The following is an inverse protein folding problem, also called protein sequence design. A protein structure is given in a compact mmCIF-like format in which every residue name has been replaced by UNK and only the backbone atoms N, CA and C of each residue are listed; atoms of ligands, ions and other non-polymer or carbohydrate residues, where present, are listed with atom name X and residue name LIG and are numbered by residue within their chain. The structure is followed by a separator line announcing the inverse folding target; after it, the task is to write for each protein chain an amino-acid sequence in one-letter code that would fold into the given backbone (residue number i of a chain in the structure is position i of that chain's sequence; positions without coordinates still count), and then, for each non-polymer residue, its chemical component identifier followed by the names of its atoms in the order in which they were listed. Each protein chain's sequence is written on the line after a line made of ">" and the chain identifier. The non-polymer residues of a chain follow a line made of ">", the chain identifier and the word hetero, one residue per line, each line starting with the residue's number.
data_IF_529370846058
#
_entry.id   IF_529370846058
#
_cell.length_a   1.000
_cell.length_b   1.000
_cell.length_c   1.000
_cell.angle_alpha   90.00
_cell.angle_beta   90.00
_cell.angle_gamma   90.00
#
_symmetry.space_group_name_H-M   'P 1'
#
loop_
_entity.id
_entity.type
_entity.pdbx_description
1 polymer ?
#
# COMPACT_ATOMS: atom_id res chain seq x y z
N UNK A 1 18.57 -1.17 12.30
CA UNK A 1 18.68 0.86 12.77
C UNK A 1 19.77 0.47 14.24
N UNK A 2 20.53 2.08 13.98
CA UNK A 2 21.30 2.02 14.57
C UNK A 2 21.88 2.90 15.66
N UNK A 3 21.98 3.22 16.87
CA UNK A 3 22.19 4.41 17.27
C UNK A 3 20.81 5.43 17.42
N UNK A 4 19.87 4.75 16.93
CA UNK A 4 18.27 5.34 17.03
C UNK A 4 17.77 6.09 18.15
N UNK A 5 17.67 7.00 18.30
CA UNK A 5 17.85 8.04 19.33
C UNK A 5 16.40 9.46 19.14
N UNK A 6 15.38 9.72 19.73
CA UNK A 6 14.28 10.61 19.32
C UNK A 6 14.00 11.28 20.38
N UNK A 7 14.01 12.72 20.14
CA UNK A 7 13.37 13.53 21.38
C UNK A 7 12.38 14.48 20.60
N UNK A 8 11.17 14.68 21.34
CA UNK A 8 9.87 15.26 20.84
C UNK A 8 10.47 16.95 21.33
N UNK A 9 10.67 18.05 20.53
CA UNK A 9 10.70 19.14 20.48
C UNK A 9 9.91 19.96 21.57
N UNK A 10 8.70 19.83 21.19
CA UNK A 10 7.75 20.55 22.16
C UNK A 10 7.98 20.62 23.31
N UNK A 11 8.37 19.27 24.48
CA UNK A 11 8.58 19.42 25.27
C UNK A 11 10.00 18.73 26.19
N UNK A 12 10.66 18.93 25.21
CA UNK A 12 12.22 18.25 25.47
C UNK A 12 11.97 16.55 26.03
N UNK A 13 11.72 15.70 25.76
CA UNK A 13 11.15 14.58 25.94
C UNK A 13 11.75 13.96 25.21
N UNK A 14 12.91 13.11 25.85
CA UNK A 14 13.65 11.69 25.03
C UNK A 14 12.78 10.70 25.00
N UNK A 15 12.12 10.47 23.64
CA UNK A 15 11.09 8.96 23.50
C UNK A 15 11.75 8.02 23.47
N UNK A 16 12.88 7.80 22.69
CA UNK A 16 13.74 6.98 22.03
C UNK A 16 15.10 7.11 22.20
N UNK A 17 16.33 6.12 23.32
CA UNK A 17 17.29 6.54 23.65
C UNK A 17 18.33 5.36 23.21
N UNK A 18 19.08 5.96 21.76
CA UNK A 18 20.31 4.77 21.57
C UNK A 18 19.72 3.56 21.27
N UNK A 19 18.77 2.82 20.44
CA UNK A 19 17.87 1.83 20.55
C UNK A 19 18.75 0.49 18.53
N UNK A 20 19.53 -0.35 19.29
CA UNK A 20 20.36 -1.01 18.45
C UNK A 20 19.50 -2.26 17.87
N UNK A 21 18.48 -2.67 16.67
CA UNK A 21 17.86 -3.46 16.59
C UNK A 21 17.84 -3.83 15.26
N UNK A 22 17.83 -4.87 14.84
CA UNK A 22 17.97 -5.53 13.44
C UNK A 22 17.01 -6.37 13.44
N UNK A 23 16.27 -7.39 12.46
CA UNK A 23 15.25 -7.73 12.26
C UNK A 23 15.64 -8.76 11.12
N UNK A 24 15.23 -10.29 11.22
CA UNK A 24 15.67 -11.21 10.12
C UNK A 24 14.80 -11.31 9.58
N UNK A 25 14.55 -11.78 8.11
CA UNK A 25 13.45 -12.10 7.08
C UNK A 25 12.50 -12.85 7.84
N UNK A 26 11.20 -13.17 7.51
CA UNK A 26 9.94 -13.84 8.39
C UNK A 26 9.71 -13.44 9.72
N UNK A 27 10.64 -12.35 10.41
CA UNK A 27 10.42 -12.97 11.87
C UNK A 27 8.82 -12.15 12.04
N UNK A 28 8.29 -12.50 12.79
CA UNK A 28 6.96 -11.75 13.78
C UNK A 28 7.36 -11.09 15.19
N UNK A 29 7.54 -9.60 15.03
CA UNK A 29 8.08 -8.86 15.95
C UNK A 29 6.96 -8.37 17.08
N UNK A 30 6.62 -8.77 18.04
CA UNK A 30 5.64 -7.54 19.07
C UNK A 30 6.84 -6.60 20.00
N UNK A 31 6.40 -5.33 19.92
CA UNK A 31 6.71 -4.23 20.83
C UNK A 31 5.57 -4.21 22.02
N UNK A 32 6.35 -4.01 23.28
CA UNK A 32 5.50 -3.82 24.30
C UNK A 32 5.79 -2.76 25.48
N UNK A 33 4.93 -2.27 25.59
CA UNK A 33 5.49 -1.17 26.54
C UNK A 33 4.26 -0.36 27.26
N UNK A 34 4.56 0.48 28.32
CA UNK A 34 3.15 1.03 28.58
C UNK A 34 2.92 2.66 27.69
N UNK A 35 2.03 3.17 27.70
CA UNK A 35 1.40 4.39 27.21
C UNK A 35 2.29 5.25 26.91
N UNK A 36 2.98 6.09 25.94
CA UNK A 36 4.00 7.47 26.02
C UNK A 36 5.17 6.45 25.80
N UNK A 37 5.45 5.18 26.07
CA UNK A 37 6.76 4.55 25.86
C UNK A 37 7.87 4.92 24.50
N UNK A 38 7.08 5.56 23.42
CA UNK A 38 7.37 4.79 22.15
C UNK A 38 7.67 4.60 21.22
N UNK A 39 6.65 3.53 21.49
CA UNK A 39 6.07 2.13 20.50
C UNK A 39 5.21 2.61 19.28
N UNK A 40 4.74 3.58 19.09
CA UNK A 40 3.93 4.30 17.66
C UNK A 40 5.27 5.70 17.69
N UNK A 41 6.09 5.93 17.76
CA UNK A 41 7.17 6.59 16.92
C UNK A 41 8.17 5.73 16.66
N UNK A 42 8.70 4.73 17.09
CA UNK A 42 9.30 3.51 16.57
C UNK A 42 8.84 3.19 15.36
N UNK A 43 7.81 2.92 15.30
CA UNK A 43 6.38 2.30 14.06
C UNK A 43 6.78 2.92 13.15
N UNK A 44 6.57 4.45 13.39
CA UNK A 44 6.74 5.86 12.15
C UNK A 44 8.01 5.77 11.56
N UNK A 45 9.02 6.10 12.77
CA UNK A 45 10.33 5.76 12.21
C UNK A 45 10.50 5.14 11.46
N UNK A 46 10.16 3.23 11.49
CA UNK A 46 10.55 2.24 10.85
C UNK A 46 9.49 2.68 9.31
N UNK A 47 8.52 2.81 9.36
CA UNK A 47 7.64 3.00 8.38
C UNK A 47 8.12 4.71 7.16
N UNK A 48 9.08 5.01 7.89
CA UNK A 48 9.46 5.91 7.06
C UNK A 48 8.59 7.94 7.19
N UNK A 49 7.86 7.61 8.36
CA UNK A 49 6.87 8.55 8.24
C UNK A 49 7.07 9.77 9.25
N UNK A 50 8.25 9.41 10.15
CA UNK A 50 8.81 10.33 11.23
C UNK A 50 10.44 10.30 10.57
N UNK A 51 10.88 11.14 10.05
CA UNK A 51 12.55 11.72 10.04
C UNK A 51 13.17 12.26 10.53
N UNK A 52 12.30 12.60 11.77
CA UNK A 52 13.05 13.73 12.71
C UNK A 52 13.62 12.78 13.99
N UNK A 53 14.39 11.97 13.84
CA UNK A 53 15.24 11.46 14.55
C UNK A 53 16.90 11.75 14.38
N UNK A 54 17.40 10.69 15.24
CA UNK A 54 19.29 10.26 15.54
C UNK A 54 19.85 9.60 15.20
N UNK A 55 20.61 8.68 14.55
CA UNK A 55 20.93 7.53 14.19
C UNK A 55 20.82 6.91 12.69
N UNK A 56 20.63 6.27 12.42
CA UNK A 56 19.92 5.34 11.01
C UNK A 56 19.72 4.23 11.12
N UNK A 57 18.22 4.08 10.06
CA UNK A 57 17.53 2.89 9.85
C UNK A 57 18.08 2.66 7.89
N UNK A 58 18.30 1.49 7.95
CA UNK A 58 18.68 0.81 6.94
C UNK A 58 17.61 -0.17 6.76
N UNK A 59 17.08 -0.57 5.49
CA UNK A 59 16.30 -1.34 5.07
C UNK A 59 17.57 -2.70 3.68
N UNK A 60 16.99 -3.14 3.93
CA UNK A 60 17.97 -4.37 2.38
C UNK A 60 17.03 -4.08 1.03
N UNK A 61 17.69 -4.15 0.37
CA UNK A 61 17.30 -3.16 -0.61
C UNK A 61 16.19 -4.54 -1.55
N UNK A 62 14.98 -4.04 -2.00
CA UNK A 62 14.07 -4.79 -2.61
C UNK A 62 12.99 -4.95 -1.67
N UNK A 63 13.08 -4.33 0.06
CA UNK A 63 12.09 -4.35 0.39
C UNK A 63 11.34 -3.11 0.32
N UNK A 64 9.70 -3.55 0.40
CA UNK A 64 8.81 -2.17 0.92
C UNK A 64 8.53 -2.42 2.45
N UNK A 65 7.97 -1.21 3.00
CA UNK A 65 7.10 -1.14 4.21
C UNK A 65 6.14 -0.33 4.21
N UNK A 66 5.04 -1.31 4.85
CA UNK A 66 3.62 -0.89 4.62
C UNK A 66 3.64 -0.47 6.43
N UNK A 67 3.00 0.50 6.69
CA UNK A 67 2.48 0.99 8.29
C UNK A 67 0.84 1.09 7.49
N UNK A 68 0.01 -0.01 9.06
CA UNK A 68 -1.12 0.33 9.36
C UNK A 68 -1.24 1.16 10.51
N UNK A 69 -1.96 2.46 10.48
CA UNK A 69 -2.18 2.88 11.62
C UNK A 69 -3.05 2.52 12.46
N UNK A 70 -3.37 2.48 13.70
CA UNK A 70 -4.35 1.96 14.93
C UNK A 70 -5.46 3.10 14.64
N UNK A 71 -5.53 3.96 13.69
CA UNK A 71 -7.14 4.76 13.37
C UNK A 71 -6.46 4.73 11.98
N UNK A 72 -6.77 4.20 10.96
CA UNK A 72 -6.58 4.92 9.75
C UNK A 72 -7.79 5.84 9.32
N UNK A 73 -7.14 6.68 8.45
CA UNK A 73 -7.73 7.75 7.92
C UNK A 73 -8.68 7.17 6.32
N UNK A 74 -10.25 6.64 6.48
CA UNK A 74 -10.71 6.16 5.24
C UNK A 74 -11.36 7.78 4.41
N UNK A 75 -12.06 7.61 3.33
CA UNK A 75 -12.43 8.91 2.61
C UNK A 75 -13.89 7.96 2.75
N UNK A 76 -14.55 8.88 3.87
CA UNK A 76 -16.19 8.57 3.99
C UNK A 76 -16.84 8.25 2.60
N UNK A 77 -16.41 9.06 1.84
CA UNK A 77 -17.37 8.94 0.28
C UNK A 77 -17.46 7.66 -0.29
N UNK A 78 -15.94 6.95 -0.14
CA UNK A 78 -16.03 5.97 -0.87
C UNK A 78 -16.30 4.40 -0.25
N UNK A 79 -16.57 3.74 -1.46
CA UNK A 79 -17.22 2.43 -0.59
C UNK A 79 -16.37 1.14 0.03
N UNK A 80 -16.88 0.28 0.81
CA UNK A 80 -15.80 -0.85 0.98
C UNK A 80 -14.86 -1.27 0.13
N UNK A 81 -15.48 -1.57 -1.21
CA UNK A 81 -14.40 -2.10 -1.76
C UNK A 81 -14.03 -0.92 -2.66
N UNK A 82 -14.17 0.06 -2.94
CA UNK A 82 -13.03 1.31 -3.86
C UNK A 82 -11.89 1.66 -2.87
N UNK A 83 -12.31 1.46 -1.10
CA UNK A 83 -11.03 1.67 -0.27
C UNK A 83 -9.97 -0.01 -0.29
N UNK A 84 -10.26 -0.92 -0.57
CA UNK A 84 -9.95 -2.31 -0.66
C UNK A 84 -9.21 -2.53 -1.70
N UNK A 85 -9.91 -1.45 -3.23
CA UNK A 85 -8.92 -1.30 -4.31
C UNK A 85 -7.81 -0.81 -4.06
N UNK A 86 -7.64 0.22 -3.53
CA UNK A 86 -6.86 1.44 -3.20
C UNK A 86 -5.41 0.59 -2.69
N UNK A 87 -5.77 -1.00 -2.17
CA UNK A 87 -4.13 -1.49 -1.46
C UNK A 87 -3.99 -2.14 -2.85
N UNK A 88 -4.32 -2.35 -3.48
CA UNK A 88 -3.79 -2.43 -4.93
C UNK A 88 -4.25 -1.89 -6.66
N UNK A 89 -3.92 -0.16 -6.34
CA UNK A 89 -4.49 0.54 -7.09
C UNK A 89 -3.61 0.18 -8.28
N UNK A 90 -2.32 -0.18 -8.18
CA UNK A 90 -1.21 -0.64 -9.84
C UNK A 90 -1.71 -1.41 -10.71
N UNK A 91 -2.45 -2.69 -9.62
CA UNK A 91 -2.91 -3.86 -10.44
C UNK A 91 -4.53 -3.39 -11.37
N UNK A 92 -5.18 -2.45 -10.46
CA UNK A 92 -6.85 -1.51 -11.15
C UNK A 92 -6.42 -0.78 -12.27
N UNK A 93 -4.89 -0.22 -12.13
CA UNK A 93 -4.67 0.89 -12.85
C UNK A 93 -4.51 0.54 -14.67
N UNK A 94 -3.44 -0.88 -14.05
CA UNK A 94 -2.96 -1.75 -15.26
C UNK A 94 -4.27 -2.28 -16.39
N UNK A 95 -5.30 -3.08 -15.46
CA UNK A 95 -6.35 -3.44 -16.15
C UNK A 95 -7.20 -2.22 -16.96
N UNK A 96 -7.83 -1.10 -16.38
CA UNK A 96 -8.09 -0.61 -16.86
C UNK A 96 -7.15 0.65 -18.05
N UNK A 97 -6.21 0.37 -18.22
CA UNK A 97 -5.08 0.58 -19.30
C UNK A 97 -4.69 -0.71 -20.22
N UNK A 98 -4.86 -1.73 -20.14
CA UNK A 98 -5.20 -2.61 -20.55
C UNK A 98 -6.30 -2.81 -21.54
N UNK A 99 -7.58 -2.50 -20.80
CA UNK A 99 -8.92 -2.26 -22.00
C UNK A 99 -8.83 -1.25 -22.53
N UNK A 100 -8.41 -0.06 -21.92
CA UNK A 100 -8.36 1.06 -22.89
C UNK A 100 -8.04 0.89 -24.21
N UNK A 101 -6.39 0.10 -24.46
CA UNK A 101 -5.56 -0.54 -25.65
C UNK A 101 -6.25 -1.19 -26.43
N UNK A 102 -7.33 -2.41 -25.90
CA UNK A 102 -8.06 -2.83 -26.32
C UNK A 102 -8.67 -1.94 -27.41
N UNK A 103 -9.53 -0.85 -27.02
CA UNK A 103 -10.45 0.14 -27.42
C UNK A 103 -9.93 0.74 -28.45
N UNK A 104 -8.73 1.30 -28.29
CA UNK A 104 -7.61 1.72 -29.53
C UNK A 104 -7.74 1.12 -30.28
N UNK A 105 -7.17 -0.39 -30.45
CA UNK A 105 -7.17 -1.12 -31.47
C UNK A 105 -8.06 -0.78 -32.65
N UNK A 106 -9.16 -0.41 -32.08
CA UNK A 106 -10.64 -0.58 -33.15
C UNK A 106 -10.63 0.88 -33.81
N UNK A 107 -9.69 2.25 -33.63
CA UNK A 107 -9.62 3.37 -34.43
C UNK A 107 -9.10 3.84 -35.20
N UNK A 108 -9.71 4.41 -36.16
CA UNK A 108 -8.93 4.60 -37.50
C UNK A 108 -7.02 5.50 -37.15
N UNK A 109 -7.40 6.24 -36.22
CA UNK A 109 -6.03 6.89 -36.22
C UNK A 109 -4.81 5.90 -35.32
N UNK A 110 -5.24 4.80 -35.27
CA UNK A 110 -3.94 3.53 -34.71
C UNK A 110 -3.79 2.81 -35.61
N UNK A 111 -5.03 2.09 -36.37
CA UNK A 111 -4.98 1.09 -37.32
C UNK A 111 -4.55 2.02 -38.84
N UNK A 112 -4.46 2.92 -39.09
CA UNK A 112 -4.38 3.54 -40.35
C UNK A 112 -2.68 3.70 -40.28
N UNK A 113 -1.90 3.96 -39.16
CA UNK A 113 -0.60 4.41 -38.94
C UNK A 113 -0.23 3.21 -37.99
N UNK A 114 1.11 2.69 -38.50
CA UNK A 114 1.72 1.70 -38.46
C UNK A 114 2.70 1.72 -37.05
N UNK A 115 3.34 2.60 -36.64
CA UNK A 115 4.16 3.54 -35.85
C UNK A 115 3.39 3.19 -34.50
N UNK A 116 2.32 3.97 -34.56
CA UNK A 116 1.29 3.95 -33.22
C UNK A 116 0.82 2.61 -33.32
N UNK A 117 0.47 1.62 -33.86
CA UNK A 117 -0.20 0.36 -33.66
C UNK A 117 1.12 -0.52 -33.20
N UNK A 118 2.12 -0.23 -33.79
CA UNK A 118 3.15 -1.08 -33.10
C UNK A 118 3.59 -0.91 -31.75
N UNK A 119 3.56 0.46 -31.52
CA UNK A 119 3.15 1.04 -30.13
C UNK A 119 2.50 0.41 -28.74
N UNK A 120 1.21 0.68 -29.90
CA UNK A 120 -0.02 -0.28 -28.88
C UNK A 120 0.96 -1.51 -28.71
N UNK A 121 0.86 -2.02 -29.38
CA UNK A 121 1.33 -3.73 -29.33
C UNK A 121 2.24 -3.90 -28.24
N UNK A 122 3.55 -3.11 -28.51
CA UNK A 122 4.33 -3.26 -27.41
C UNK A 122 3.90 -3.10 -25.85
N UNK A 123 3.20 -2.01 -25.73
CA UNK A 123 2.88 -1.67 -24.57
C UNK A 123 1.42 -2.46 -24.03
N UNK A 124 0.75 -3.08 -24.98
CA UNK A 124 0.16 -4.47 -24.07
C UNK A 124 0.64 -5.49 -23.59
N UNK A 125 1.74 -6.01 -24.93
CA UNK A 125 2.22 -7.01 -23.96
C UNK A 125 2.92 -6.75 -23.00
N UNK A 126 3.46 -5.48 -22.53
CA UNK A 126 3.95 -5.15 -21.08
C UNK A 126 3.25 -5.31 -19.97
N UNK A 127 1.85 -4.99 -20.31
CA UNK A 127 0.58 -5.07 -19.61
C UNK A 127 0.43 -5.96 -19.15
N UNK A 128 0.35 -7.44 -20.31
CA UNK A 128 -0.04 -8.80 -20.10
C UNK A 128 0.81 -9.38 -18.84
N UNK A 129 1.80 -8.77 -19.29
CA UNK A 129 3.27 -9.55 -18.09
C UNK A 129 3.03 -9.19 -17.14
N UNK A 130 2.86 -7.84 -16.91
CA UNK A 130 2.29 -7.60 -15.16
C UNK A 130 0.83 -8.44 -14.86
N UNK A 131 -0.23 -8.03 -16.06
CA UNK A 131 -1.22 -8.64 -14.94
C UNK A 131 -1.58 -10.11 -15.06
N UNK A 132 -0.32 -10.70 -15.89
CA UNK A 132 -0.42 -12.65 -15.35
C UNK A 132 0.64 -12.62 -14.34
N UNK A 133 2.20 -11.59 -14.45
CA UNK A 133 2.43 -11.71 -12.81
C UNK A 133 1.86 -11.52 -11.35
N UNK A 134 0.81 -10.54 -11.44
CA UNK A 134 -0.34 -10.60 -10.14
C UNK A 134 -1.45 -10.73 -10.13
N UNK A 135 -1.96 -11.86 -11.39
CA UNK A 135 -2.68 -12.94 -11.18
C UNK A 135 -4.13 -11.39 -11.11
N UNK A 136 -3.97 -10.85 -11.94
CA UNK A 136 -4.67 -9.76 -11.93
C UNK A 136 -6.32 -10.22 -12.83
N UNK A 137 -6.37 -10.61 -13.63
CA UNK A 137 -7.98 -11.56 -14.64
C UNK A 137 -8.79 -12.24 -12.93
N UNK A 138 -8.14 -12.24 -12.10
CA UNK A 138 -9.16 -13.24 -10.99
C UNK A 138 -8.78 -11.95 -9.80
N UNK A 139 -8.58 -10.56 -9.95
CA UNK A 139 -8.93 -9.63 -8.86
C UNK A 139 -9.94 -9.90 -8.09
N UNK A 140 -10.87 -9.19 -9.21
CA UNK A 140 -12.40 -9.24 -8.28
C UNK A 140 -12.81 -10.60 -7.35
N UNK A 141 -12.49 -11.76 -7.53
CA UNK A 141 -12.43 -12.79 -7.02
C UNK A 141 -11.59 -12.90 -5.55
N UNK A 142 -11.13 -12.91 -5.89
CA UNK A 142 -9.56 -12.53 -4.90
C UNK A 142 -9.85 -10.99 -3.58
N UNK A 143 -10.13 -10.32 -3.77
CA UNK A 143 -11.23 -9.10 -3.62
C UNK A 143 -11.75 -9.82 -2.76
N UNK A 144 -12.91 -10.31 -3.22
CA UNK A 144 -14.73 -10.69 -2.42
C UNK A 144 -13.99 -11.52 -1.59
N UNK A 145 -13.09 -12.57 -1.40
CA UNK A 145 -12.52 -13.22 -1.41
C UNK A 145 -11.40 -12.64 0.30
N UNK A 146 -10.75 -12.19 0.13
CA UNK A 146 -10.33 -10.84 1.16
C UNK A 146 -11.00 -10.64 1.89
N UNK A 147 -12.26 -9.37 1.67
CA UNK A 147 -12.98 -8.94 2.23
C UNK A 147 -13.89 -9.95 3.09
N UNK A 148 -14.33 -11.39 2.77
CA UNK A 148 -15.18 -12.04 3.35
C UNK A 148 -14.42 -12.90 4.41
N UNK A 149 -13.04 -12.68 4.37
CA UNK A 149 -12.07 -13.64 5.26
C UNK A 149 -11.81 -12.02 6.48
N UNK A 150 -11.66 -11.18 6.48
CA UNK A 150 -11.74 -10.62 7.34
C UNK A 150 -13.29 -10.01 7.84
N UNK A 151 -14.29 -10.38 7.83
CA UNK A 151 -15.68 -9.98 7.92
C UNK A 151 -15.98 -8.57 7.51
N UNK A 152 -15.21 -7.98 6.46
CA UNK A 152 -15.97 -6.85 6.07
C UNK A 152 -17.10 -6.49 6.20
N UNK A 153 -17.65 -5.24 6.02
CA UNK A 153 -19.08 -4.89 5.65
C UNK A 153 -19.72 -4.81 4.48
N UNK A 154 -20.71 -4.84 3.64
CA UNK A 154 -20.82 -5.42 2.33
C UNK A 154 -19.98 -4.23 1.42
N UNK A 155 -19.66 -4.79 0.06
CA UNK A 155 -18.78 -4.15 -0.74
C UNK A 155 -19.24 -2.73 -1.02
N UNK A 156 -20.28 -2.45 -1.34
CA UNK A 156 -21.52 -0.95 -1.66
C UNK A 156 -21.51 0.01 -0.34
N UNK A 157 -21.45 -0.77 0.94
CA UNK A 157 -21.17 0.40 2.16
C UNK A 157 -20.42 1.61 1.97
N UNK A 158 -20.58 2.44 2.22
CA UNK A 158 -19.57 4.06 2.26
C UNK A 158 -19.29 3.91 3.78
N UNK A 159 -17.89 4.24 3.98
CA UNK A 159 -17.14 4.44 4.74
C UNK A 159 -17.37 5.12 5.79
N UNK A 160 -18.72 6.13 5.93
CA UNK A 160 -19.07 6.97 6.94
C UNK A 160 -20.11 5.76 7.56
N UNK A 161 -20.91 5.13 7.19
CA UNK A 161 -21.22 4.36 7.95
C UNK A 161 -20.49 3.05 8.69
N UNK A 162 -19.69 2.84 8.97
CA UNK A 162 -18.46 2.05 9.46
C UNK A 162 -18.35 2.20 10.30
N UNK A 163 -18.52 1.34 11.59
CA UNK A 163 -18.35 1.69 13.13
C UNK A 163 -16.39 1.35 13.11
N UNK A 164 -16.16 2.05 14.18
CA UNK A 164 -14.45 2.40 14.39
C UNK A 164 -13.90 0.86 14.97
N UNK A 165 -14.64 -0.68 14.73
CA UNK A 165 -13.96 -1.53 14.49
C UNK A 165 -13.57 -2.42 13.12
N UNK A 166 -14.82 -1.95 12.13
CA UNK A 166 -14.79 -2.14 10.61
C UNK A 166 -14.06 -1.65 9.70
N UNK A 167 -13.63 -0.11 10.28
CA UNK A 167 -12.64 0.74 9.63
C UNK A 167 -11.05 -0.07 9.99
#
# INVERSE_FOLDING_TARGET
>A
MVGLSKTIKQNNKQVLKNIYLSFFYGAKIGIIGLNGAGKSTLMKIIAGLDNDYQGEVVFSPGYSVGYLPQDPHLDDNKTVKEIVQEGVQNVVDALAEYEEINQKFGLPEYYENEDKMNALFARQGELQDILDATDAWNLDSRLERAMDALRLPPADWKAEHLSGGER
#
